data_IF_600643614797
#
_entry.id   IF_600643614797
#
_cell.length_a   1.000
_cell.length_b   1.000
_cell.length_c   1.000
_cell.angle_alpha   90.00
_cell.angle_beta   90.00
_cell.angle_gamma   90.00
#
_symmetry.space_group_name_H-M   'P 1'
#
loop_
_entity.id
_entity.type
_entity.pdbx_description
1 polymer ?
#
# COMPACT_ATOMS: atom_id res chain seq x y z
N UNK A 1 -41.13 11.28 5.06
CA UNK A 1 -39.38 10.65 4.32
C UNK A 1 -39.26 10.19 6.38
N UNK A 2 -39.14 9.12 6.44
CA UNK A 2 -38.59 8.62 8.21
C UNK A 2 -37.08 8.95 8.38
N UNK A 3 -36.67 8.94 9.18
CA UNK A 3 -35.02 9.26 9.31
C UNK A 3 -34.62 8.29 9.48
N UNK A 4 -33.50 8.10 8.90
CA UNK A 4 -32.57 7.29 8.95
C UNK A 4 -31.72 6.96 10.18
N UNK A 5 -31.78 6.65 11.18
CA UNK A 5 -30.84 6.82 12.60
C UNK A 5 -29.60 5.59 11.98
N UNK A 6 -28.42 6.22 12.17
CA UNK A 6 -27.48 5.64 12.39
C UNK A 6 -27.30 5.03 12.86
N UNK A 7 -27.19 3.73 13.04
CA UNK A 7 -26.98 2.72 13.93
C UNK A 7 -25.20 3.13 14.37
N UNK A 8 -25.33 3.17 16.04
CA UNK A 8 -23.19 3.34 16.89
C UNK A 8 -22.75 2.14 16.45
N UNK A 9 -21.55 2.51 15.74
CA UNK A 9 -20.43 1.62 15.45
C UNK A 9 -20.57 0.44 17.41
N UNK A 10 -20.00 -0.36 17.32
CA UNK A 10 -20.01 -1.64 18.08
C UNK A 10 -18.49 -1.01 18.93
N UNK A 11 -18.76 -1.05 20.06
CA UNK A 11 -17.57 -0.62 20.87
C UNK A 11 -16.31 -1.67 20.72
N UNK A 12 -15.09 -1.68 20.56
CA UNK A 12 -14.10 -2.12 20.60
C UNK A 12 -13.60 -3.35 21.51
N UNK A 13 -14.34 -2.97 22.47
CA UNK A 13 -14.38 -4.40 23.83
C UNK A 13 -15.29 -5.13 23.14
N UNK A 14 -16.21 -5.43 22.29
CA UNK A 14 -17.20 -6.05 22.12
C UNK A 14 -16.92 -7.16 21.05
N UNK A 15 -15.33 -6.87 20.83
CA UNK A 15 -14.59 -8.08 19.86
C UNK A 15 -13.93 -9.26 20.19
N UNK A 16 -14.04 -9.57 21.81
CA UNK A 16 -13.54 -10.43 22.78
C UNK A 16 -14.13 -11.98 22.44
N UNK A 17 -13.95 -12.32 21.39
CA UNK A 17 -15.38 -13.42 21.65
C UNK A 17 -15.49 -14.21 20.16
N UNK A 18 -14.19 -14.41 19.65
CA UNK A 18 -13.41 -15.72 18.71
C UNK A 18 -12.35 -15.97 18.88
N UNK A 19 -11.71 -17.18 19.35
CA UNK A 19 -10.67 -17.64 19.93
C UNK A 19 -9.60 -18.02 18.44
N UNK A 20 -9.78 -17.68 17.43
CA UNK A 20 -8.61 -17.34 16.39
C UNK A 20 -7.94 -16.93 16.38
N UNK A 21 -6.81 -17.24 15.51
CA UNK A 21 -5.26 -16.16 15.79
C UNK A 21 -5.45 -15.11 15.09
N UNK A 22 -4.73 -14.12 15.82
CA UNK A 22 -4.91 -12.71 15.63
C UNK A 22 -3.77 -12.67 14.74
N UNK A 23 -3.88 -11.77 13.55
CA UNK A 23 -2.81 -11.65 12.48
C UNK A 23 -3.00 -9.56 12.09
N UNK A 24 -1.75 -9.39 11.69
CA UNK A 24 -1.62 -8.03 10.95
C UNK A 24 -1.55 -8.69 9.35
N UNK A 25 -2.47 -7.90 8.30
CA UNK A 25 -2.10 -8.01 6.94
C UNK A 25 -1.32 -6.55 6.92
N UNK A 26 -0.75 -6.51 5.88
CA UNK A 26 -0.30 -5.42 5.31
C UNK A 26 -0.08 -5.38 3.86
N UNK A 27 -0.38 -4.69 3.35
CA UNK A 27 -0.45 -4.78 1.44
C UNK A 27 0.20 -3.14 1.09
N UNK A 28 0.83 -3.48 -0.07
CA UNK A 28 1.22 -2.56 -0.81
C UNK A 28 0.50 -2.04 -1.15
N UNK A 29 0.66 -0.17 -1.88
CA UNK A 29 -0.43 0.65 -2.18
C UNK A 29 -0.50 0.64 -4.00
N UNK A 30 0.61 1.00 -4.56
CA UNK A 30 0.51 1.36 -5.97
C UNK A 30 0.50 -0.04 -6.64
N UNK A 31 -0.49 -0.63 -7.73
CA UNK A 31 -0.59 -1.15 -8.56
C UNK A 31 -0.96 -2.58 -7.70
N UNK A 32 -1.11 -2.71 -6.68
CA UNK A 32 -2.02 -3.81 -5.73
C UNK A 32 -2.69 -3.26 -4.68
N UNK A 33 -2.84 -2.18 -3.89
CA UNK A 33 -4.35 -1.67 -3.21
C UNK A 33 -5.02 -0.91 -4.21
N UNK A 34 -4.45 0.01 -5.00
CA UNK A 34 -4.81 0.46 -6.01
C UNK A 34 -4.66 0.07 -7.18
N UNK A 35 -5.39 0.38 -8.45
CA UNK A 35 -5.13 -0.09 -9.90
C UNK A 35 -3.68 0.40 -10.41
N UNK A 36 -3.33 1.38 -9.51
CA UNK A 36 -2.52 2.32 -11.19
C UNK A 36 -1.37 2.96 -9.92
N UNK A 37 -0.44 3.69 -10.67
CA UNK A 37 0.76 4.57 -9.91
C UNK A 37 0.17 6.05 -9.58
N UNK A 38 0.79 6.40 -8.19
CA UNK A 38 0.06 7.64 -8.00
C UNK A 38 0.82 8.41 -8.15
N UNK A 39 2.19 8.20 -8.39
CA UNK A 39 3.13 9.14 -9.22
C UNK A 39 3.05 9.60 -11.10
N UNK A 40 1.97 8.54 -11.56
CA UNK A 40 1.77 8.89 -13.09
C UNK A 40 0.65 9.59 -13.04
N UNK A 41 -0.33 9.87 -12.02
CA UNK A 41 -1.66 10.25 -12.17
C UNK A 41 -0.70 11.81 -11.90
N UNK A 42 0.06 12.17 -10.43
CA UNK A 42 0.73 13.54 -10.73
C UNK A 42 1.26 13.76 -11.76
N UNK A 43 1.91 13.23 -12.24
CA UNK A 43 2.27 13.36 -13.78
C UNK A 43 1.80 13.69 -14.52
N UNK A 44 0.51 13.74 -14.76
CA UNK A 44 -0.60 13.86 -15.58
C UNK A 44 -0.75 15.66 -15.63
N UNK A 45 -1.05 15.90 -14.46
CA UNK A 45 -1.18 17.12 -13.90
C UNK A 45 -0.44 17.90 -14.21
N UNK A 46 1.31 17.63 -13.93
CA UNK A 46 2.17 18.15 -13.84
C UNK A 46 3.06 18.50 -15.69
N UNK A 47 1.69 17.67 -16.82
CA UNK A 47 2.15 17.58 -17.90
C UNK A 47 3.68 16.75 -17.77
N UNK A 48 4.09 15.74 -17.15
CA UNK A 48 5.43 15.43 -17.10
C UNK A 48 5.50 13.87 -17.12
N UNK A 49 4.13 13.47 -17.85
CA UNK A 49 4.38 12.02 -17.73
C UNK A 49 5.32 10.84 -18.83
N UNK A 50 5.52 11.41 -19.99
CA UNK A 50 7.37 11.21 -20.81
C UNK A 50 7.92 11.03 -19.81
N UNK A 51 8.53 12.16 -18.94
CA UNK A 51 9.66 12.27 -18.37
C UNK A 51 9.33 11.14 -17.22
N UNK A 52 8.67 10.53 -16.63
CA UNK A 52 8.17 9.88 -15.51
C UNK A 52 8.63 8.00 -16.29
N UNK A 53 7.49 8.27 -17.49
CA UNK A 53 7.68 7.18 -18.16
C UNK A 53 9.09 7.25 -18.63
N UNK A 54 10.19 7.93 -18.99
CA UNK A 54 11.55 7.02 -19.29
C UNK A 54 12.40 7.01 -18.44
N UNK A 55 12.28 7.70 -17.28
CA UNK A 55 12.88 7.13 -15.71
C UNK A 55 12.28 6.22 -15.47
N UNK A 56 11.11 5.71 -15.45
CA UNK A 56 10.85 4.00 -15.16
C UNK A 56 11.19 3.20 -16.05
N UNK A 57 11.54 3.09 -17.03
CA UNK A 57 12.48 2.83 -18.18
C UNK A 57 13.85 2.13 -18.12
N UNK A 58 13.99 3.64 -17.67
CA UNK A 58 16.21 3.15 -17.03
C UNK A 58 16.20 2.45 -15.91
N UNK A 59 15.12 2.91 -14.93
CA UNK A 59 15.19 1.82 -14.01
C UNK A 59 14.49 0.44 -14.06
N UNK A 60 13.86 -0.13 -14.49
CA UNK A 60 13.55 -1.32 -15.39
C UNK A 60 14.58 -1.74 -16.02
N UNK A 61 15.22 -1.16 -16.80
CA UNK A 61 17.10 -1.59 -17.47
C UNK A 61 17.80 -1.76 -16.61
N UNK A 62 17.86 -1.82 -15.17
CA UNK A 62 18.68 -2.14 -14.21
C UNK A 62 19.66 -0.55 -13.84
N UNK A 63 19.51 0.86 -14.86
CA UNK A 63 20.43 1.74 -14.74
C UNK A 63 20.35 2.61 -13.04
N UNK A 64 19.02 2.61 -12.69
CA UNK A 64 18.86 3.12 -11.43
C UNK A 64 18.47 2.34 -10.21
N UNK A 65 18.75 2.54 -9.11
CA UNK A 65 18.35 2.00 -8.24
C UNK A 65 17.12 2.46 -7.61
N UNK A 66 16.01 2.16 -6.67
CA UNK A 66 14.77 2.36 -6.53
C UNK A 66 15.06 3.96 -6.34
N UNK A 67 15.46 4.12 -4.82
CA UNK A 67 15.74 5.70 -4.78
C UNK A 67 16.23 6.48 -5.72
N UNK A 68 17.24 6.04 -6.20
CA UNK A 68 17.32 7.00 -7.21
C UNK A 68 16.33 7.56 -8.61
N UNK A 69 15.71 6.03 -8.64
CA UNK A 69 14.24 6.40 -9.60
C UNK A 69 13.30 7.15 -8.77
N UNK A 70 13.09 6.88 -7.97
CA UNK A 70 12.11 7.49 -6.98
C UNK A 70 12.52 9.25 -7.19
N UNK A 71 14.14 9.55 -6.91
CA UNK A 71 14.03 11.09 -6.72
C UNK A 71 14.15 11.92 -8.31
N UNK A 72 14.70 11.33 -9.29
CA UNK A 72 14.47 11.41 -10.42
C UNK A 72 12.92 11.88 -11.00
N UNK A 73 11.64 10.83 -10.54
CA UNK A 73 10.44 10.63 -10.80
C UNK A 73 10.03 12.02 -10.05
N UNK A 74 10.53 11.88 -9.17
CA UNK A 74 9.65 13.14 -8.26
C UNK A 74 10.07 14.64 -8.74
N UNK A 75 11.68 14.68 -9.18
CA UNK A 75 12.38 15.93 -9.55
C UNK A 75 11.45 16.61 -10.49
N UNK A 76 10.62 15.51 -11.67
CA UNK A 76 9.75 15.60 -12.72
C UNK A 76 8.62 16.55 -12.37
N UNK A 77 8.21 16.26 -10.89
CA UNK A 77 6.95 17.18 -10.15
C UNK A 77 7.49 18.52 -9.75
N UNK A 78 8.43 19.59 -9.68
CA UNK A 78 8.88 20.60 -9.08
C UNK A 78 7.85 21.63 -10.01
N UNK A 79 7.49 22.33 -9.12
CA UNK A 79 6.25 23.56 -9.51
C UNK A 79 4.38 23.32 -9.79
N UNK A 80 4.36 21.58 -9.66
CA UNK A 80 3.31 21.31 -9.03
C UNK A 80 2.25 22.07 -8.18
N UNK A 81 1.14 22.85 -8.64
CA UNK A 81 0.55 23.34 -7.11
C UNK A 81 0.14 22.24 -6.31
N UNK A 82 -0.10 21.96 -5.22
CA UNK A 82 -0.09 21.17 -3.55
C UNK A 82 -1.98 21.27 -4.42
N UNK A 83 -2.45 21.89 -4.99
CA UNK A 83 -4.13 21.66 -4.86
C UNK A 83 -4.26 20.83 -6.07
N UNK A 84 -3.24 20.45 -6.75
CA UNK A 84 -3.48 19.22 -8.23
C UNK A 84 -3.27 18.02 -7.06
N UNK A 85 -3.25 17.70 -5.90
CA UNK A 85 -3.31 16.56 -5.46
C UNK A 85 -4.88 16.44 -5.07
N UNK A 86 -5.31 17.14 -5.11
CA UNK A 86 -6.89 17.14 -4.59
C UNK A 86 -7.95 16.19 -5.93
N UNK A 87 -7.16 16.68 -7.37
CA UNK A 87 -7.68 15.88 -8.36
C UNK A 87 -7.09 15.07 -8.52
N UNK A 88 -6.08 14.13 -8.12
CA UNK A 88 -5.09 12.85 -7.65
C UNK A 88 -6.07 11.81 -7.21
N UNK A 89 -6.11 12.98 -5.92
CA UNK A 89 -7.03 11.96 -4.73
C UNK A 89 -8.55 11.30 -5.48
N UNK A 90 -9.00 11.81 -6.35
CA UNK A 90 -10.78 11.90 -6.60
C UNK A 90 -9.99 10.53 -8.13
N UNK A 91 -9.07 10.81 -8.17
CA UNK A 91 -8.83 10.13 -9.34
C UNK A 91 -8.27 8.20 -9.58
N UNK A 92 -7.94 8.27 -8.21
CA UNK A 92 -7.33 6.90 -7.42
C UNK A 92 -8.57 5.88 -7.70
N UNK A 93 -8.05 4.46 -8.13
CA UNK A 93 -9.33 3.79 -8.40
C UNK A 93 -8.83 2.26 -7.08
N UNK A 94 -9.07 1.82 -6.34
CA UNK A 94 -9.51 0.88 -5.23
C UNK A 94 -9.32 -0.42 -6.68
N UNK A 95 -8.33 -1.47 -6.15
CA UNK A 95 -8.02 -2.75 -6.93
C UNK A 95 -9.76 -3.02 -6.21
N UNK A 96 -10.02 -4.06 -7.30
CA UNK A 96 -11.68 -4.76 -7.02
C UNK A 96 -11.33 -5.56 -5.98
N UNK A 97 -12.30 -5.30 -5.05
CA UNK A 97 -12.19 -6.48 -3.58
C UNK A 97 -10.94 -5.49 -2.49
N UNK A 98 -10.44 -4.79 -2.50
CA UNK A 98 -9.76 -3.74 -1.72
C UNK A 98 -10.32 -3.34 -0.27
N UNK A 99 -11.40 -2.88 -0.76
CA UNK A 99 -12.14 -2.18 0.86
C UNK A 99 -13.27 -3.11 1.10
N UNK A 100 -13.47 -4.64 0.48
CA UNK A 100 -14.02 -5.66 1.19
C UNK A 100 -12.63 -6.32 2.00
N UNK A 101 -10.96 -6.42 1.25
CA UNK A 101 -10.36 -7.05 2.02
C UNK A 101 -10.20 -6.66 3.79
N UNK A 102 -10.12 -5.17 3.65
CA UNK A 102 -10.14 -4.38 4.51
C UNK A 102 -11.14 -4.12 5.96
N UNK A 103 -12.42 -5.05 5.16
CA UNK A 103 -14.05 -5.22 5.67
C UNK A 103 -13.79 -6.57 6.50
N UNK A 104 -13.07 -7.33 5.91
CA UNK A 104 -13.03 -8.48 6.22
C UNK A 104 -11.67 -9.32 7.26
N UNK A 105 -10.93 -8.49 7.25
CA UNK A 105 -9.48 -8.46 8.09
C UNK A 105 -9.95 -8.04 9.74
N UNK A 106 -10.91 -6.87 9.95
CA UNK A 106 -11.38 -6.25 10.81
C UNK A 106 -12.53 -7.23 11.53
N UNK A 107 -13.71 -7.78 10.50
CA UNK A 107 -14.44 -8.69 10.63
C UNK A 107 -13.91 -9.84 11.59
N UNK A 108 -12.71 -10.29 11.18
CA UNK A 108 -12.16 -11.79 11.76
C UNK A 108 -10.83 -10.91 13.26
N UNK A 109 -11.10 -9.72 13.48
CA UNK A 109 -10.56 -8.98 14.69
C UNK A 109 -8.89 -8.72 14.34
N UNK A 110 -8.46 -8.69 13.32
CA UNK A 110 -7.38 -9.10 12.93
C UNK A 110 -6.61 -7.08 12.48
N UNK A 111 -5.49 -6.97 12.28
CA UNK A 111 -4.94 -5.67 11.85
C UNK A 111 -4.58 -5.41 10.33
N UNK A 112 -4.94 -4.15 9.61
CA UNK A 112 -4.63 -3.87 8.63
C UNK A 112 -3.84 -2.37 8.55
N UNK A 113 -2.49 -3.12 7.54
CA UNK A 113 -1.85 -1.92 7.21
C UNK A 113 -1.70 -1.31 5.64
N UNK A 114 -1.11 -0.17 5.47
CA UNK A 114 -0.45 -0.14 4.11
C UNK A 114 0.64 0.54 4.12
N UNK A 115 2.12 0.01 3.55
CA UNK A 115 2.95 0.60 3.07
C UNK A 115 3.56 0.40 2.07
N UNK A 116 4.27 1.81 1.56
CA UNK A 116 3.60 2.62 -0.39
C UNK A 116 5.36 3.59 -0.68
N UNK A 117 5.92 3.04 -1.70
CA UNK A 117 6.88 3.46 -1.79
C UNK A 117 6.02 4.94 -2.79
N UNK A 118 5.03 5.12 -2.99
CA UNK A 118 4.35 6.22 -3.40
C UNK A 118 3.80 7.59 -2.41
N UNK A 119 2.92 8.47 -2.04
CA UNK A 119 2.96 9.70 -1.20
C UNK A 119 1.74 9.41 -0.21
N UNK A 120 2.11 10.28 0.78
CA UNK A 120 1.91 10.18 1.87
C UNK A 120 -0.16 11.49 1.74
N UNK A 121 0.53 12.43 1.17
CA UNK A 121 -0.51 13.21 0.27
C UNK A 121 -1.91 12.70 -0.38
N UNK A 122 -1.43 11.20 -0.38
CA UNK A 122 -2.75 10.74 -1.23
C UNK A 122 -3.23 9.54 -0.66
N UNK A 123 -2.24 8.74 0.63
CA UNK A 123 -2.86 7.52 1.06
C UNK A 123 -3.37 8.03 2.08
N UNK A 124 -3.06 9.18 2.52
CA UNK A 124 -3.67 9.51 4.48
C UNK A 124 -5.22 9.78 4.21
N UNK A 125 -5.49 10.27 3.00
CA UNK A 125 -7.01 10.63 3.25
C UNK A 125 -7.55 9.37 2.96
N UNK A 126 -6.95 8.48 1.99
CA UNK A 126 -7.41 7.37 1.93
C UNK A 126 -7.58 6.50 2.68
N UNK A 127 -6.63 6.24 3.35
CA UNK A 127 -7.02 5.19 4.62
C UNK A 127 -7.61 5.89 5.80
N UNK A 128 -7.77 7.23 5.85
CA UNK A 128 -8.27 7.70 6.92
C UNK A 128 -10.22 7.61 6.48
N UNK A 129 -10.53 7.19 5.35
CA UNK A 129 -11.75 7.03 4.31
C UNK A 129 -12.29 5.61 4.67
N UNK A 130 -11.01 4.88 4.52
CA UNK A 130 -11.43 3.43 4.80
C UNK A 130 -10.77 2.81 6.24
N UNK A 131 -10.63 4.31 7.66
CA UNK A 131 -10.86 3.61 9.16
C UNK A 131 -9.38 2.96 9.11
N UNK A 132 -8.44 3.35 8.27
CA UNK A 132 -7.11 2.24 8.22
C UNK A 132 -5.95 3.65 8.97
N UNK A 133 -5.34 2.69 10.62
CA UNK A 133 -4.70 3.75 11.24
C UNK A 133 -3.19 3.14 10.86
N UNK A 134 -2.77 1.83 10.36
CA UNK A 134 -1.08 2.00 10.44
C UNK A 134 -1.27 1.82 8.51
N UNK A 135 -0.45 3.21 8.48
CA UNK A 135 0.22 3.24 6.62
C UNK A 135 1.31 4.44 7.00
N UNK A 136 2.34 3.85 6.14
CA UNK A 136 3.37 4.11 5.57
C UNK A 136 3.42 4.53 4.30
N UNK A 137 3.91 5.60 3.85
CA UNK A 137 4.63 6.01 2.54
C UNK A 137 5.39 6.99 2.48
N UNK A 138 5.89 7.45 1.34
CA UNK A 138 7.14 8.78 1.24
C UNK A 138 6.29 10.30 1.26
N UNK A 139 7.10 11.11 1.99
CA UNK A 139 6.21 12.49 1.72
C UNK A 139 6.99 13.51 0.55
N UNK A 140 5.93 14.25 0.15
CA UNK A 140 6.49 14.92 -0.96
C UNK A 140 7.18 16.40 -0.04
N UNK A 141 7.67 16.86 -0.49
CA UNK A 141 8.58 18.82 -0.03
C UNK A 141 7.29 19.91 -0.85
N UNK A 142 6.72 20.43 -0.12
CA UNK A 142 5.83 21.79 -0.32
C UNK A 142 6.18 22.72 -0.01
N UNK A 143 7.07 23.95 -0.23
CA UNK A 143 6.78 25.18 -0.40
C UNK A 143 6.29 26.04 -0.92
N UNK A 144 5.46 27.30 -0.22
CA UNK A 144 4.57 27.98 -1.07
C UNK A 144 3.91 27.74 -1.80
N UNK A 145 2.99 26.74 -1.28
CA UNK A 145 1.63 25.90 -2.06
C UNK A 145 2.13 25.05 -3.04
N UNK A 146 3.56 25.64 -3.91
CA UNK A 146 4.16 23.87 -4.60
C UNK A 146 4.89 23.02 -4.18
N UNK A 147 4.87 22.38 -5.06
CA UNK A 147 5.86 20.85 -4.91
C UNK A 147 7.59 21.28 -5.58
N UNK A 148 8.23 21.28 -4.38
CA UNK A 148 9.73 21.77 -5.00
C UNK A 148 10.70 20.11 -5.98
N UNK A 149 9.89 19.24 -6.47
CA UNK A 149 10.31 17.91 -6.63
C UNK A 149 11.35 17.31 -5.73
N UNK A 150 10.99 17.32 -4.77
CA UNK A 150 12.15 16.44 -3.82
C UNK A 150 10.76 15.78 -2.38
N UNK A 151 11.35 14.62 -2.12
CA UNK A 151 10.64 14.34 -0.81
C UNK A 151 11.51 14.38 0.86
N UNK A 152 10.48 14.05 1.56
CA UNK A 152 10.84 14.61 3.09
C UNK A 152 10.96 13.44 3.94
N UNK A 153 12.38 13.41 4.29
CA UNK A 153 12.50 12.36 5.56
C UNK A 153 13.39 10.99 4.05
N UNK A 154 13.27 9.73 4.91
CA UNK A 154 13.81 8.34 4.58
C UNK A 154 12.68 8.21 3.55
N UNK A 155 13.24 7.43 2.20
CA UNK A 155 12.72 6.88 1.41
C UNK A 155 12.16 5.56 1.63
N UNK A 156 10.73 5.38 1.42
CA UNK A 156 9.75 3.86 1.72
C UNK A 156 10.58 3.03 0.63
N UNK A 157 11.62 2.36 0.80
CA UNK A 157 12.45 1.20 0.17
C UNK A 157 11.79 0.04 0.48
N UNK A 158 12.50 -0.91 -0.15
CA UNK A 158 12.19 -2.28 0.18
C UNK A 158 12.56 -2.74 1.48
N UNK A 159 13.74 -2.60 1.83
CA UNK A 159 14.51 -2.95 2.93
C UNK A 159 13.45 -2.05 4.26
N UNK A 160 12.70 -0.94 4.18
CA UNK A 160 11.98 0.17 5.03
C UNK A 160 10.81 -0.49 5.04
N UNK A 161 10.13 -1.08 3.63
CA UNK A 161 8.72 -1.77 4.28
C UNK A 161 9.11 -3.35 4.66
N UNK A 162 9.93 -4.18 4.53
CA UNK A 162 10.01 -4.66 5.59
C UNK A 162 10.23 -4.66 6.82
N UNK A 163 11.12 -3.66 7.27
CA UNK A 163 11.24 -3.14 8.43
C UNK A 163 9.73 -2.32 9.11
N UNK A 164 9.26 -2.19 8.44
CA UNK A 164 7.61 -1.74 8.78
C UNK A 164 6.79 -2.79 9.10
N UNK A 165 6.87 -3.29 8.54
CA UNK A 165 5.98 -4.79 8.87
C UNK A 165 6.35 -5.58 10.23
N UNK A 166 7.62 -5.77 9.94
CA UNK A 166 8.17 -6.14 11.78
C UNK A 166 8.04 -5.45 12.62
N UNK A 167 8.09 -3.85 12.67
CA UNK A 167 7.89 -2.99 13.48
C UNK A 167 6.56 -2.99 13.97
N UNK A 168 5.57 -3.01 12.76
CA UNK A 168 4.02 -3.53 13.30
C UNK A 168 4.02 -4.50 13.85
N UNK A 169 4.36 -5.78 13.59
CA UNK A 169 4.15 -7.08 14.00
C UNK A 169 4.54 -7.01 15.78
N UNK A 170 5.79 -6.20 15.94
CA UNK A 170 6.03 -5.91 17.37
C UNK A 170 4.96 -5.07 17.92
N UNK A 171 4.60 -4.18 17.82
CA UNK A 171 3.81 -3.10 18.27
C UNK A 171 2.87 -3.36 18.55
N UNK A 172 2.14 -4.71 18.14
CA UNK A 172 0.93 -5.49 18.26
C UNK A 172 1.39 -6.93 19.15
N UNK A 173 2.77 -6.83 19.46
CA UNK A 173 2.87 -8.39 20.19
C UNK A 173 2.68 -9.41 19.12
N UNK A 174 2.79 -9.64 18.04
CA UNK A 174 2.37 -10.78 17.05
C UNK A 174 3.67 -11.38 16.58
N UNK A 175 3.78 -12.30 16.24
CA UNK A 175 4.91 -12.77 15.83
C UNK A 175 5.25 -12.86 14.00
N UNK A 176 6.00 -13.16 13.49
CA UNK A 176 6.50 -12.89 11.55
C UNK A 176 5.27 -14.08 11.25
N UNK A 177 5.37 -15.16 12.20
CA UNK A 177 4.47 -16.02 11.19
C UNK A 177 3.00 -15.79 11.67
N UNK A 178 2.51 -14.75 12.02
CA UNK A 178 1.09 -14.13 11.91
C UNK A 178 1.04 -13.18 11.39
N UNK A 179 1.48 -12.57 10.41
CA UNK A 179 1.96 -11.44 9.31
C UNK A 179 1.42 -12.02 8.04
N UNK A 180 0.87 -11.60 7.54
CA UNK A 180 0.35 -11.34 6.03
C UNK A 180 1.15 -9.73 4.57
N UNK A 181 1.73 -10.17 4.29
CA UNK A 181 2.45 -9.23 3.30
C UNK A 181 2.33 -9.40 1.77
N UNK A 182 1.03 -8.25 0.83
CA UNK A 182 1.17 -8.38 0.12
C UNK A 182 1.67 -7.47 -0.89
N UNK A 183 1.49 -7.68 -2.54
CA UNK A 183 2.49 -7.04 -3.08
C UNK A 183 2.65 -7.43 -4.59
N UNK A 184 3.32 -6.41 -5.79
CA UNK A 184 3.14 -6.91 -7.05
C UNK A 184 4.55 -6.68 -7.42
N UNK A 185 5.76 -6.00 -6.68
CA UNK A 185 7.08 -5.02 -6.95
C UNK A 185 7.90 -5.62 -6.30
N UNK A 186 9.15 -5.66 -7.22
CA UNK A 186 10.62 -6.16 -6.42
C UNK A 186 10.83 -5.20 -5.18
N UNK A 187 10.42 -4.25 -4.65
CA UNK A 187 10.42 -3.68 -3.98
C UNK A 187 9.72 -4.21 -2.34
N UNK A 188 8.47 -5.25 -2.56
CA UNK A 188 7.72 -5.60 -2.04
C UNK A 188 8.38 -7.14 -1.25
N UNK A 189 9.51 -7.49 -2.17
CA UNK A 189 10.30 -9.00 -2.24
C UNK A 189 10.12 -9.46 -0.45
N UNK A 190 11.56 -8.15 -0.09
CA UNK A 190 11.97 -8.57 1.46
C UNK A 190 11.04 -8.35 2.30
N UNK A 191 9.71 -7.61 2.35
CA UNK A 191 8.38 -8.10 3.03
C UNK A 191 7.42 -9.10 2.63
N UNK A 192 7.58 -9.63 1.36
CA UNK A 192 7.25 -10.94 1.18
C UNK A 192 7.56 -12.00 1.77
N UNK A 193 8.84 -11.99 1.67
CA UNK A 193 9.83 -12.93 2.13
C UNK A 193 10.03 -13.06 3.55
N UNK A 194 9.44 -11.78 4.39
CA UNK A 194 9.74 -11.80 6.17
C UNK A 194 8.15 -12.27 6.40
N UNK A 195 7.07 -12.13 5.65
CA UNK A 195 5.90 -12.54 6.06
C UNK A 195 5.88 -14.06 6.65
N UNK A 196 4.85 -14.48 7.45
CA UNK A 196 4.34 -15.64 7.81
C UNK A 196 3.53 -16.28 6.40
N UNK A 197 2.68 -15.33 5.58
CA UNK A 197 1.88 -15.51 4.62
C UNK A 197 2.49 -14.55 3.30
N UNK A 198 3.36 -14.73 2.78
CA UNK A 198 4.06 -13.46 1.85
C UNK A 198 3.19 -13.75 0.57
N UNK A 199 2.46 -12.93 -0.09
CA UNK A 199 1.57 -13.09 -1.53
C UNK A 199 2.13 -11.96 -2.67
N UNK A 200 2.25 -13.03 -3.72
CA UNK A 200 2.24 -11.69 -4.72
C UNK A 200 1.06 -11.83 -5.39
N UNK A 201 0.65 -10.51 -5.95
CA UNK A 201 -0.82 -10.39 -6.15
C UNK A 201 -0.78 -9.72 -7.27
N UNK A 202 -1.23 -10.16 -8.40
CA UNK A 202 -1.08 -9.25 -9.67
C UNK A 202 0.52 -9.19 -10.65
N UNK A 203 1.02 -9.64 -9.69
CA UNK A 203 2.80 -9.50 -9.77
C UNK A 203 3.13 -9.65 -11.28
N UNK A 204 4.76 -8.91 -11.33
CA UNK A 204 5.40 -9.32 -12.14
C UNK A 204 6.41 -10.69 -12.02
N UNK A 205 6.50 -11.38 -13.34
CA UNK A 205 6.75 -12.96 -13.19
C UNK A 205 8.21 -12.86 -11.93
N UNK A 206 8.91 -11.47 -12.11
CA UNK A 206 9.93 -12.23 -11.00
C UNK A 206 9.47 -12.23 -9.64
N UNK A 207 8.30 -11.39 -9.20
CA UNK A 207 8.14 -11.48 -7.54
C UNK A 207 7.03 -12.87 -7.86
N UNK A 208 6.45 -12.68 -8.42
CA UNK A 208 5.72 -14.29 -8.76
C UNK A 208 6.58 -15.64 -8.54
N UNK A 209 7.47 -16.07 -9.33
CA UNK A 209 8.56 -16.55 -8.85
C UNK A 209 9.21 -16.70 -7.78
N UNK A 210 9.36 -15.66 -6.91
CA UNK A 210 10.03 -15.59 -5.63
C UNK A 210 9.32 -15.59 -4.27
N UNK A 211 7.82 -15.02 -4.51
CA UNK A 211 6.92 -15.22 -3.80
C UNK A 211 6.45 -16.99 -2.81
N UNK A 212 6.37 -16.98 -1.83
CA UNK A 212 5.96 -18.14 -1.65
C UNK A 212 3.91 -18.87 -1.88
N UNK A 213 3.61 -17.88 -2.03
CA UNK A 213 1.97 -17.72 -3.20
C UNK A 213 1.70 -16.51 -3.68
N UNK A 214 0.96 -16.95 -4.71
CA UNK A 214 0.66 -15.99 -5.75
C UNK A 214 -0.64 -15.90 -5.72
N UNK A 215 -1.32 -14.85 -6.17
CA UNK A 215 -2.76 -14.56 -6.57
C UNK A 215 -2.78 -13.32 -8.16
N UNK A 216 -3.72 -14.03 -8.76
CA UNK A 216 -3.40 -13.00 -10.23
C UNK A 216 -4.33 -12.41 -10.69
N UNK A 217 -5.18 -12.03 -9.18
CA UNK A 217 -6.21 -11.40 -9.54
C UNK A 217 -7.50 -11.38 -10.20
N UNK A 218 -8.53 -10.53 -10.52
CA UNK A 218 -8.19 -9.10 -10.52
C UNK A 218 -8.88 -8.61 -8.75
N UNK A 219 -9.00 -9.65 -8.28
CA UNK A 219 -9.89 -8.82 -6.56
C UNK A 219 -8.94 -9.82 -5.76
N UNK A 220 -8.66 -8.30 -4.67
CA UNK A 220 -7.47 -8.47 -3.47
C UNK A 220 -8.30 -9.22 -2.64
N UNK A 221 -9.21 -9.03 -2.18
CA UNK A 221 -9.44 -10.07 -1.33
C UNK A 221 -9.62 -11.29 -1.34
N UNK A 222 -9.50 -12.21 -2.88
CA UNK A 222 -8.54 -13.76 -3.14
C UNK A 222 -7.62 -13.52 -2.31
N UNK A 223 -6.81 -12.82 -1.61
CA UNK A 223 -5.66 -13.14 -0.87
C UNK A 223 -6.27 -13.93 0.27
N UNK A 224 -7.24 -13.82 1.02
CA UNK A 224 -8.00 -14.48 1.96
C UNK A 224 -8.38 -15.65 1.82
N UNK A 225 -7.74 -16.24 0.66
CA UNK A 225 -8.19 -17.69 0.54
C UNK A 225 -7.06 -18.18 0.89
N UNK A 226 -6.01 -18.14 0.07
CA UNK A 226 -4.67 -18.28 0.72
C UNK A 226 -4.32 -18.04 2.09
N UNK A 227 -4.78 -17.53 2.37
CA UNK A 227 -4.13 -17.42 4.16
C UNK A 227 -5.15 -18.27 4.94
N UNK A 228 -6.81 -18.38 4.10
CA UNK A 228 -7.18 -19.88 5.31
C UNK A 228 -6.73 -21.00 4.56
N UNK A 229 -6.27 -21.28 3.44
CA UNK A 229 -5.83 -22.38 3.16
C UNK A 229 -4.29 -23.19 3.83
N UNK A 230 -3.23 -22.00 4.16
CA UNK A 230 -2.45 -21.92 4.94
C UNK A 230 -2.76 -22.29 6.56
N UNK A 231 -3.96 -21.72 6.89
CA UNK A 231 -4.03 -21.79 8.40
C UNK A 231 -5.35 -23.22 8.75
N UNK A 232 -5.38 -24.29 7.60
CA UNK A 232 -5.98 -25.41 7.79
C UNK A 232 -5.21 -26.45 7.56
N UNK A 233 -3.71 -26.20 6.80
CA UNK A 233 -2.68 -27.11 6.46
C UNK A 233 -1.84 -27.55 7.49
#
# INVERSE_FOLDING_TARGET
MPDRATAPLPDPTDLAGTGGRRRLVVTDVDSTFLTGEVIELIADHAGAREAVAAVTERAMRGELDFAESLRERVATLAGVPVTALDAVRDAVVLTPGAAELVAEVRRRGWEFGLVSGGFAEVLEPLAASLGITRWRANRLEAVDGVLTGRTVGPVVDRAVKEATLRGWAADLGLSMADTVAVGDGANDLDMIGAAGVGIAFAAKPLVRAQAPYSVDGPRLDEVLRVVDEVDAG
#
